data_IF_492660988736
#
_entry.id   IF_492660988736
#
_cell.length_a   1.000
_cell.length_b   1.000
_cell.length_c   1.000
_cell.angle_alpha   90.00
_cell.angle_beta   90.00
_cell.angle_gamma   90.00
#
_symmetry.space_group_name_H-M   'P 1'
#
loop_
_entity.id
_entity.type
_entity.pdbx_description
1 polymer ?
#
# COMPACT_ATOMS: atom_id res chain seq x y z
N UNK A 1 -19.93 12.14 -37.54
CA UNK A 1 -19.41 12.27 -35.97
C UNK A 1 -20.00 11.85 -34.77
N UNK A 2 -21.69 12.30 -34.73
CA UNK A 2 -22.41 12.37 -34.20
C UNK A 2 -22.91 11.06 -34.29
N UNK A 3 -23.72 10.97 -35.97
CA UNK A 3 -24.26 9.44 -36.11
C UNK A 3 -23.41 8.34 -35.78
N UNK A 4 -22.18 8.22 -35.67
CA UNK A 4 -21.40 7.13 -35.60
C UNK A 4 -21.20 6.78 -33.87
N UNK A 5 -21.36 8.00 -32.88
CA UNK A 5 -21.57 8.12 -31.51
C UNK A 5 -23.03 7.60 -31.29
N UNK A 6 -23.77 8.02 -31.60
CA UNK A 6 -25.28 7.03 -31.47
C UNK A 6 -25.28 5.97 -31.95
N UNK A 7 -24.99 5.39 -32.75
CA UNK A 7 -24.83 4.15 -33.13
C UNK A 7 -23.96 3.36 -32.20
N UNK A 8 -23.17 3.47 -31.83
CA UNK A 8 -22.26 3.16 -30.63
C UNK A 8 -22.97 3.07 -29.12
N UNK A 9 -23.46 3.94 -29.08
CA UNK A 9 -24.30 4.19 -27.60
C UNK A 9 -25.71 3.09 -27.88
N UNK A 10 -26.04 2.75 -28.85
CA UNK A 10 -27.44 2.33 -29.22
C UNK A 10 -27.03 0.84 -28.90
N UNK A 11 -25.97 0.42 -29.77
CA UNK A 11 -25.53 -1.23 -29.66
C UNK A 11 -25.07 -1.60 -28.26
N UNK A 12 -24.51 -0.28 -27.64
CA UNK A 12 -24.05 -0.91 -26.08
C UNK A 12 -25.29 -0.73 -25.08
N UNK A 13 -26.14 -0.40 -25.48
CA UNK A 13 -27.52 -0.84 -24.32
C UNK A 13 -28.46 -1.64 -24.63
N UNK A 14 -28.56 -2.36 -26.19
CA UNK A 14 -29.29 -3.31 -26.62
C UNK A 14 -28.78 -4.76 -26.33
N UNK A 15 -27.45 -4.75 -25.86
CA UNK A 15 -26.77 -6.27 -25.17
C UNK A 15 -26.92 -6.38 -23.69
N UNK A 16 -27.43 -5.18 -22.81
CA UNK A 16 -27.83 -5.36 -21.07
C UNK A 16 -28.97 -5.33 -20.70
N UNK A 17 -30.29 -5.59 -22.02
CA UNK A 17 -31.42 -5.99 -21.81
C UNK A 17 -32.70 -6.95 -22.24
N UNK A 18 -31.67 -7.51 -22.79
CA UNK A 18 -32.50 -9.27 -23.37
C UNK A 18 -31.05 -10.34 -22.44
N UNK A 19 -31.63 -10.70 -21.53
CA UNK A 19 -31.13 -12.01 -20.71
C UNK A 19 -31.81 -13.26 -21.45
N UNK A 20 -30.98 -13.32 -22.68
CA UNK A 20 -31.16 -14.77 -23.64
C UNK A 20 -29.62 -15.24 -23.89
N UNK A 21 -29.57 -16.62 -23.06
CA UNK A 21 -28.45 -17.68 -23.44
C UNK A 21 -29.00 -17.93 -25.11
N UNK A 22 -28.20 -17.47 -26.18
CA UNK A 22 -27.82 -18.27 -27.53
C UNK A 22 -26.52 -18.70 -27.18
N UNK A 23 -26.77 -20.32 -27.90
CA UNK A 23 -25.64 -21.25 -27.97
C UNK A 23 -24.83 -20.75 -29.07
N UNK A 24 -23.70 -21.73 -29.39
CA UNK A 24 -22.71 -21.14 -30.12
C UNK A 24 -22.92 -21.33 -32.11
N UNK A 25 -24.22 -21.63 -32.20
CA UNK A 25 -24.84 -21.71 -33.88
C UNK A 25 -25.21 -20.68 -34.35
N UNK A 26 -25.29 -19.89 -34.67
CA UNK A 26 -25.60 -18.35 -35.74
C UNK A 26 -24.71 -17.26 -35.80
N UNK A 27 -23.57 -17.78 -36.82
CA UNK A 27 -22.81 -16.52 -37.41
C UNK A 27 -22.22 -17.25 -38.57
N UNK A 28 -23.07 -17.71 -39.38
CA UNK A 28 -23.40 -17.85 -40.55
C UNK A 28 -23.89 -16.58 -41.62
N UNK A 29 -23.44 -16.03 -42.68
CA UNK A 29 -24.09 -15.28 -43.43
C UNK A 29 -24.21 -13.79 -43.16
N UNK A 30 -23.36 -12.62 -43.32
CA UNK A 30 -23.53 -11.48 -44.23
C UNK A 30 -22.62 -10.72 -44.94
N UNK A 31 -22.64 -10.89 -45.91
CA UNK A 31 -22.14 -10.18 -46.91
C UNK A 31 -20.40 -9.82 -47.32
N UNK A 32 -19.96 -10.17 -48.87
CA UNK A 32 -19.13 -10.15 -48.88
C UNK A 32 -17.82 -8.65 -49.58
N UNK A 33 -18.79 -7.75 -49.31
CA UNK A 33 -18.70 -6.69 -50.02
C UNK A 33 -17.96 -5.58 -49.46
N UNK A 34 -17.49 -6.09 -48.11
CA UNK A 34 -17.26 -4.78 -46.93
C UNK A 34 -14.87 -4.45 -46.95
N UNK A 35 -14.83 -5.27 -48.24
CA UNK A 35 -13.56 -4.67 -48.77
C UNK A 35 -13.01 -3.55 -49.53
N UNK A 36 -14.65 -2.72 -50.32
CA UNK A 36 -14.15 -2.13 -51.22
C UNK A 36 -13.73 -0.68 -50.72
N UNK A 37 -14.27 -0.62 -49.10
CA UNK A 37 -14.45 0.77 -49.05
C UNK A 37 -12.80 0.99 -47.78
N UNK A 38 -11.56 1.06 -48.40
CA UNK A 38 -10.55 1.71 -47.59
C UNK A 38 -9.44 2.21 -48.38
N UNK A 39 -9.30 3.56 -48.50
CA UNK A 39 -7.73 4.20 -47.87
C UNK A 39 -8.39 4.95 -47.03
N UNK A 40 -7.86 5.14 -45.76
CA UNK A 40 -7.27 5.77 -44.64
C UNK A 40 -7.14 5.42 -43.56
N UNK A 41 -6.65 4.18 -43.46
CA UNK A 41 -6.62 3.29 -41.73
C UNK A 41 -5.50 4.08 -40.90
N UNK A 42 -4.93 4.75 -41.73
CA UNK A 42 -3.61 5.20 -40.24
C UNK A 42 -4.04 6.16 -39.66
N UNK A 43 -5.37 7.39 -40.36
CA UNK A 43 -5.62 8.24 -39.35
C UNK A 43 -6.64 8.18 -38.43
N UNK A 44 -8.03 6.83 -38.73
CA UNK A 44 -8.77 6.88 -37.63
C UNK A 44 -7.80 5.75 -36.47
N UNK A 45 -6.80 4.98 -37.16
CA UNK A 45 -6.05 4.35 -35.53
C UNK A 45 -5.41 5.62 -34.80
N UNK A 46 -4.78 6.62 -35.79
CA UNK A 46 -3.95 7.59 -34.99
C UNK A 46 -4.93 8.54 -34.24
N UNK A 47 -6.46 8.80 -34.54
CA UNK A 47 -7.31 9.13 -33.84
C UNK A 47 -7.46 8.40 -32.69
N UNK A 48 -8.13 7.19 -33.16
CA UNK A 48 -8.58 6.54 -31.92
C UNK A 48 -7.59 6.22 -30.93
N UNK A 49 -6.41 6.32 -31.37
CA UNK A 49 -5.27 6.32 -30.27
C UNK A 49 -4.94 7.66 -29.63
N UNK A 50 -5.50 8.52 -30.39
CA UNK A 50 -5.27 9.91 -29.47
C UNK A 50 -6.47 10.49 -28.80
N UNK A 51 -7.59 9.48 -29.06
CA UNK A 51 -9.02 9.66 -28.63
C UNK A 51 -9.14 8.55 -26.92
N UNK A 52 -8.44 7.55 -27.36
CA UNK A 52 -7.94 6.40 -26.52
C UNK A 52 -6.81 7.16 -25.20
N UNK A 53 -6.08 7.73 -25.45
CA UNK A 53 -4.86 8.73 -24.80
C UNK A 53 -5.44 9.94 -23.80
N UNK A 54 -6.56 10.62 -24.39
CA UNK A 54 -7.92 11.23 -23.18
C UNK A 54 -8.94 9.95 -23.35
N UNK A 55 -7.94 9.20 -22.22
CA UNK A 55 -9.02 8.41 -21.40
C UNK A 55 -9.93 9.21 -20.66
N UNK A 56 -11.20 9.25 -20.81
CA UNK A 56 -12.29 10.01 -20.13
C UNK A 56 -12.06 8.85 -18.71
N UNK A 57 -11.41 9.06 -17.60
CA UNK A 57 -11.57 8.46 -16.85
C UNK A 57 -12.85 7.76 -16.42
N UNK A 58 -13.11 6.66 -16.78
CA UNK A 58 -14.42 6.36 -16.07
C UNK A 58 -15.18 6.00 -15.22
N UNK A 59 -16.29 7.22 -15.24
CA UNK A 59 -16.95 7.79 -13.67
C UNK A 59 -16.79 6.23 -12.96
N UNK A 60 -16.37 6.13 -11.30
CA UNK A 60 -16.28 5.22 -10.95
C UNK A 60 -17.42 5.42 -9.80
N UNK A 61 -18.05 4.18 -9.55
CA UNK A 61 -18.65 4.39 -8.65
C UNK A 61 -18.30 2.89 -7.58
N UNK A 62 -17.89 3.33 -6.30
CA UNK A 62 -17.52 2.67 -5.57
C UNK A 62 -17.65 2.80 -4.51
N UNK A 63 -16.96 2.14 -3.00
CA UNK A 63 -17.41 2.41 -1.54
C UNK A 63 -16.26 2.60 -1.09
N UNK A 64 -16.27 3.25 0.48
CA UNK A 64 -15.38 3.12 1.36
C UNK A 64 -14.70 2.12 1.73
N UNK A 65 -15.15 1.27 2.05
CA UNK A 65 -14.88 -0.09 2.36
C UNK A 65 -13.88 -0.82 1.02
N UNK A 66 -13.90 -0.47 0.05
CA UNK A 66 -13.35 -1.14 -1.21
C UNK A 66 -12.57 0.07 -1.56
N UNK A 67 -12.41 1.22 -1.39
CA UNK A 67 -11.51 1.87 -1.26
C UNK A 67 -10.41 1.42 -0.27
N UNK A 68 -10.73 1.52 0.65
CA UNK A 68 -9.94 0.92 2.21
C UNK A 68 -9.12 -0.66 1.55
N UNK A 69 -10.11 -1.15 1.17
CA UNK A 69 -9.51 -2.46 0.65
C UNK A 69 -8.15 -2.14 -0.39
N UNK A 70 -8.32 -1.42 -1.19
CA UNK A 70 -7.00 -1.07 -2.40
C UNK A 70 -5.93 -0.89 -1.10
N UNK A 71 -6.03 0.41 -0.67
CA UNK A 71 -5.26 1.12 0.57
C UNK A 71 -4.53 0.08 1.25
N UNK A 72 -5.13 -1.04 1.62
CA UNK A 72 -4.54 -2.02 2.01
C UNK A 72 -3.46 -3.47 1.68
N UNK A 73 -4.62 -3.57 0.12
CA UNK A 73 -3.76 -4.53 -0.37
C UNK A 73 -4.13 -4.25 -1.70
N UNK A 74 -3.96 -3.69 -2.83
CA UNK A 74 -4.01 -3.64 -4.22
C UNK A 74 -4.85 -4.92 -4.98
N UNK A 75 -3.78 -6.12 -4.72
CA UNK A 75 -3.92 -6.92 -5.33
C UNK A 75 -5.24 -7.87 -4.53
N UNK A 76 -5.81 -7.45 -3.47
CA UNK A 76 -7.11 -8.18 -3.15
C UNK A 76 -7.81 -7.20 -3.05
N UNK A 77 -7.68 -6.17 -3.83
CA UNK A 77 -8.73 -5.12 -4.58
C UNK A 77 -9.20 -5.84 -5.80
N UNK A 78 -7.70 -5.86 -6.85
CA UNK A 78 -8.54 -6.23 -7.65
C UNK A 78 -8.99 -7.59 -7.75
N UNK A 79 -8.75 -9.04 -7.20
CA UNK A 79 -9.27 -9.95 -6.92
C UNK A 79 -10.72 -9.74 -6.42
N UNK A 80 -10.99 -9.13 -5.21
CA UNK A 80 -12.78 -8.81 -5.15
C UNK A 80 -13.47 -7.66 -5.79
N UNK A 81 -12.80 -6.29 -6.59
CA UNK A 81 -13.77 -5.92 -6.75
C UNK A 81 -13.75 -5.64 -8.64
N UNK A 82 -12.10 -5.96 -9.37
CA UNK A 82 -12.34 -6.11 -10.79
C UNK A 82 -12.60 -7.12 -10.90
N UNK A 83 -12.34 -8.15 -10.20
CA UNK A 83 -12.23 -9.64 -10.84
C UNK A 83 -13.36 -10.69 -10.34
N UNK A 84 -13.99 -9.83 -9.97
CA UNK A 84 -15.28 -10.30 -8.63
C UNK A 84 -15.22 -11.99 -7.75
N UNK A 85 -13.76 -12.06 -7.62
CA UNK A 85 -13.37 -13.80 -7.26
C UNK A 85 -14.07 -14.11 -6.12
N UNK A 86 -15.41 -14.73 -5.99
CA UNK A 86 -16.02 -14.80 -4.74
C UNK A 86 -15.07 -15.53 -3.53
N UNK A 87 -15.01 -14.82 -2.37
CA UNK A 87 -14.29 -15.21 -1.40
C UNK A 87 -15.22 -15.82 -0.25
N UNK A 88 -14.69 -16.63 0.51
CA UNK A 88 -15.28 -17.62 1.50
C UNK A 88 -15.30 -16.17 2.94
N UNK A 89 -16.73 -15.85 3.08
CA UNK A 89 -16.46 -14.52 4.30
C UNK A 89 -16.35 -15.83 5.65
N UNK A 90 -15.48 -14.43 6.60
CA UNK A 90 -15.62 -15.11 7.98
C UNK A 90 -16.32 -15.10 8.88
N UNK A 91 -16.17 -16.15 9.43
CA UNK A 91 -17.34 -16.27 10.92
C UNK A 91 -17.70 -14.96 10.93
N UNK A 92 -16.64 -13.95 11.71
CA UNK A 92 -16.96 -12.62 12.50
C UNK A 92 -18.11 -11.79 11.44
N UNK A 93 -17.54 -12.01 9.83
CA UNK A 93 -18.53 -11.19 8.97
C UNK A 93 -19.68 -11.35 8.83
N UNK A 94 -20.24 -12.63 9.06
CA UNK A 94 -21.21 -13.50 8.69
C UNK A 94 -22.33 -13.34 9.99
N UNK A 95 -21.33 -13.25 11.51
CA UNK A 95 -21.68 -13.01 12.68
C UNK A 95 -22.65 -11.53 12.40
N UNK A 96 -21.69 -10.78 12.45
CA UNK A 96 -21.89 -9.48 12.26
C UNK A 96 -23.08 -9.35 11.51
N UNK A 97 -23.36 -9.74 10.05
CA UNK A 97 -24.44 -9.60 9.17
C UNK A 97 -26.02 -10.11 10.15
N UNK A 98 -25.49 -11.14 10.86
CA UNK A 98 -27.01 -11.64 11.55
C UNK A 98 -27.17 -10.40 12.56
N UNK A 99 -26.18 -10.50 13.39
CA UNK A 99 -26.26 -9.26 14.56
C UNK A 99 -27.11 -7.86 14.03
N UNK A 100 -26.71 -7.32 13.21
CA UNK A 100 -26.57 -6.36 12.43
C UNK A 100 -28.11 -6.17 12.01
N UNK A 101 -28.95 -7.50 11.29
CA UNK A 101 -30.27 -7.65 10.85
C UNK A 101 -31.43 -7.57 12.20
N UNK A 102 -30.89 -8.37 13.58
CA UNK A 102 -31.68 -8.07 14.20
C UNK A 102 -31.79 -6.80 15.25
N UNK A 103 -30.79 -5.95 14.83
CA UNK A 103 -31.01 -4.71 15.68
C UNK A 103 -31.40 -4.39 14.64
N UNK A 104 -31.49 -4.30 13.09
CA UNK A 104 -32.72 -3.39 12.23
C UNK A 104 -34.04 -3.65 12.31
N UNK A 105 -34.06 -5.23 12.97
CA UNK A 105 -35.25 -5.35 13.40
C UNK A 105 -36.14 -4.76 14.48
N UNK A 106 -35.08 -4.70 15.72
CA UNK A 106 -35.76 -3.87 16.28
C UNK A 106 -35.99 -2.62 16.76
N UNK A 107 -35.32 -1.98 15.99
CA UNK A 107 -35.44 -0.03 15.33
C UNK A 107 -36.73 -0.24 14.82
N UNK A 108 -37.11 -1.30 14.19
CA UNK A 108 -38.37 -1.43 13.19
C UNK A 108 -39.62 -1.45 13.79
N UNK A 109 -40.20 -0.16 14.03
CA UNK A 109 -41.45 0.02 14.63
C UNK A 109 -42.37 -0.21 13.48
N UNK A 110 -43.78 -1.87 13.85
CA UNK A 110 -44.53 -1.67 13.15
C UNK A 110 -45.30 -2.24 14.07
N UNK A 111 -46.95 -1.94 14.38
CA UNK A 111 -47.07 -0.91 14.90
C UNK A 111 -46.29 -0.65 16.56
N UNK A 112 -46.06 -1.53 16.65
CA UNK A 112 -45.21 -1.13 18.33
C UNK A 112 -43.81 -1.77 17.96
N UNK A 113 -42.95 -1.53 18.79
CA UNK A 113 -41.84 -2.15 19.00
C UNK A 113 -41.36 -3.69 19.48
N UNK A 114 -40.62 -4.12 18.94
CA UNK A 114 -40.42 -5.57 18.84
C UNK A 114 -39.93 -5.40 20.32
N UNK A 115 -40.28 -6.69 20.87
CA UNK A 115 -39.97 -7.23 22.43
C UNK A 115 -38.40 -7.60 22.36
N UNK A 116 -37.90 -7.99 23.31
CA UNK A 116 -36.28 -8.93 23.44
C UNK A 116 -36.44 -9.77 22.89
N UNK A 117 -37.53 -10.98 23.24
CA UNK A 117 -38.09 -12.33 22.92
C UNK A 117 -38.38 -12.44 21.30
N UNK A 118 -38.57 -11.36 20.46
CA UNK A 118 -39.21 -11.18 19.12
C UNK A 118 -37.85 -11.11 18.78
N UNK A 119 -36.90 -10.07 19.36
CA UNK A 119 -35.84 -9.08 19.01
C UNK A 119 -34.61 -10.56 18.54
N UNK A 120 -34.66 -11.09 19.92
CA UNK A 120 -33.82 -13.13 19.49
C UNK A 120 -34.18 -13.74 19.02
N UNK A 121 -35.57 -13.83 18.77
CA UNK A 121 -36.43 -14.52 17.73
C UNK A 121 -35.92 -14.36 16.26
N UNK A 122 -36.21 -13.56 15.65
CA UNK A 122 -35.34 -12.93 14.88
C UNK A 122 -33.96 -13.19 14.14
N UNK A 123 -32.90 -13.30 15.13
CA UNK A 123 -31.74 -13.79 14.95
C UNK A 123 -31.75 -15.31 15.31
N UNK A 124 -32.47 -15.89 15.96
CA UNK A 124 -32.68 -17.38 15.87
C UNK A 124 -33.18 -18.12 14.71
N UNK A 125 -33.97 -17.63 14.15
CA UNK A 125 -34.62 -17.98 13.00
C UNK A 125 -33.50 -17.99 11.45
N UNK A 126 -32.88 -16.81 11.83
CA UNK A 126 -31.76 -15.97 10.75
C UNK A 126 -30.88 -17.12 10.68
N UNK A 127 -30.39 -17.45 11.79
CA UNK A 127 -29.05 -17.66 11.92
C UNK A 127 -28.64 -19.34 11.64
N UNK A 128 -28.31 -19.49 11.27
CA UNK A 128 -27.86 -20.89 10.85
C UNK A 128 -28.22 -22.65 11.83
N UNK A 129 -28.93 -23.15 11.18
CA UNK A 129 -29.47 -24.42 11.80
C UNK A 129 -28.78 -25.06 12.51
N UNK A 130 -27.40 -25.56 11.51
CA UNK A 130 -26.94 -26.63 11.64
C UNK A 130 -25.65 -26.48 10.77
N UNK A 131 -24.31 -27.04 11.31
CA UNK A 131 -22.66 -26.53 10.50
C UNK A 131 -23.09 -26.20 9.24
N UNK A 132 -22.15 -25.13 8.76
CA UNK A 132 -22.17 -25.18 7.43
C UNK A 132 -20.55 -24.48 7.05
N UNK A 133 -20.26 -24.23 5.88
CA UNK A 133 -18.86 -23.98 5.31
C UNK A 133 -18.02 -22.95 6.50
N UNK A 134 -19.11 -21.97 6.87
CA UNK A 134 -18.92 -20.57 7.90
C UNK A 134 -18.45 -21.39 9.32
N UNK A 135 -19.40 -21.56 10.43
CA UNK A 135 -19.58 -22.53 11.24
C UNK A 135 -19.25 -24.09 11.06
N UNK A 136 -18.37 -23.98 10.80
CA UNK A 136 -17.96 -25.67 10.52
C UNK A 136 -18.07 -26.62 11.78
N UNK A 137 -18.27 -26.68 12.95
CA UNK A 137 -18.57 -27.42 13.88
C UNK A 137 -19.83 -26.77 14.75
N UNK A 138 -20.68 -27.78 15.09
CA UNK A 138 -21.93 -27.08 15.85
C UNK A 138 -21.54 -26.58 17.38
N UNK A 139 -20.04 -27.00 17.69
CA UNK A 139 -19.43 -26.25 18.79
C UNK A 139 -18.82 -24.49 18.63
N UNK A 140 -18.64 -24.27 17.28
CA UNK A 140 -18.18 -22.71 16.86
C UNK A 140 -19.84 -21.79 16.75
N UNK A 141 -20.34 -22.88 15.91
CA UNK A 141 -21.74 -22.61 15.32
C UNK A 141 -22.44 -22.24 16.83
N UNK A 142 -23.00 -22.91 17.88
CA UNK A 142 -23.19 -22.60 19.54
C UNK A 142 -22.67 -21.71 19.73
N UNK A 143 -21.62 -21.39 20.12
CA UNK A 143 -20.58 -20.45 20.60
C UNK A 143 -21.34 -19.04 19.73
N UNK A 144 -21.07 -18.28 18.89
CA UNK A 144 -21.24 -17.70 17.80
C UNK A 144 -23.00 -17.02 18.55
N UNK A 145 -23.95 -18.16 18.30
CA UNK A 145 -25.15 -18.16 18.39
C UNK A 145 -25.73 -17.50 19.79
N UNK A 146 -25.00 -17.87 21.21
CA UNK A 146 -25.10 -17.59 22.47
C UNK A 146 -24.59 -16.52 22.62
N UNK A 147 -23.63 -15.86 21.78
CA UNK A 147 -22.99 -15.02 21.91
C UNK A 147 -23.97 -13.67 21.40
N UNK A 148 -24.53 -13.68 20.41
CA UNK A 148 -25.24 -13.57 19.63
C UNK A 148 -26.59 -12.94 20.12
N UNK A 149 -26.98 -13.78 21.30
CA UNK A 149 -28.50 -13.48 21.86
C UNK A 149 -27.91 -12.59 23.41
N UNK A 150 -26.99 -13.36 23.50
CA UNK A 150 -26.44 -12.34 24.74
C UNK A 150 -25.96 -10.87 24.53
N UNK A 151 -25.07 -10.41 23.37
CA UNK A 151 -25.66 -9.26 22.66
C UNK A 151 -26.39 -8.53 22.66
N UNK A 152 -27.51 -9.47 22.23
CA UNK A 152 -28.73 -8.60 21.69
C UNK A 152 -29.96 -8.79 22.89
N UNK A 153 -29.66 -9.21 23.96
CA UNK A 153 -30.25 -9.28 24.96
C UNK A 153 -29.86 -7.73 25.83
N UNK A 154 -28.56 -7.64 26.36
CA UNK A 154 -27.79 -6.78 26.69
C UNK A 154 -27.94 -5.33 26.77
N UNK A 155 -27.79 -5.06 24.84
CA UNK A 155 -27.98 -3.97 23.78
C UNK A 155 -29.49 -3.69 23.88
N UNK A 156 -30.74 -4.67 24.00
CA UNK A 156 -31.87 -3.96 23.89
C UNK A 156 -32.31 -3.94 25.82
N UNK A 157 -31.78 -4.49 27.02
CA UNK A 157 -31.86 -3.67 28.04
C UNK A 157 -31.47 -2.38 28.16
N UNK A 158 -30.02 -2.45 27.99
CA UNK A 158 -29.40 -0.96 27.87
C UNK A 158 -30.39 0.07 27.04
N UNK A 159 -30.89 -0.38 25.48
CA UNK A 159 -31.36 0.91 24.68
C UNK A 159 -32.35 0.21 24.41
N UNK A 160 -33.54 0.15 25.14
CA UNK A 160 -34.73 0.20 24.82
C UNK A 160 -35.44 0.59 23.53
N UNK A 161 -35.90 0.25 22.68
CA UNK A 161 -36.29 0.75 21.19
C UNK A 161 -37.02 2.12 21.47
N UNK A 162 -38.17 2.33 22.35
CA UNK A 162 -38.98 3.17 22.62
C UNK A 162 -38.35 4.95 23.23
N UNK A 163 -36.99 4.28 23.96
CA UNK A 163 -36.20 5.65 24.01
C UNK A 163 -35.60 6.47 23.06
N UNK A 164 -35.89 5.82 21.60
CA UNK A 164 -35.57 6.38 20.46
C UNK A 164 -36.25 7.56 19.41
N UNK A 165 -35.83 8.18 18.65
CA UNK A 165 -36.48 8.76 17.76
C UNK A 165 -35.73 8.18 16.60
N UNK A 166 -35.65 7.05 15.95
CA UNK A 166 -35.07 6.60 14.82
C UNK A 166 -35.75 7.33 13.43
N UNK A 167 -34.97 8.30 13.05
CA UNK A 167 -35.35 8.83 11.62
C UNK A 167 -35.03 7.79 10.65
N UNK A 168 -34.01 6.83 10.22
CA UNK A 168 -33.47 5.58 9.51
C UNK A 168 -32.89 4.85 9.80
N UNK A 169 -33.22 3.32 9.44
CA UNK A 169 -32.28 2.24 9.78
C UNK A 169 -32.01 2.18 7.92
N UNK A 170 -30.81 1.55 8.27
CA UNK A 170 -30.09 0.73 6.95
C UNK A 170 -30.34 2.00 5.61
N UNK A 171 -29.61 3.21 5.87
CA UNK A 171 -30.31 4.10 5.39
C UNK A 171 -28.96 4.68 3.95
N UNK A 172 -28.76 4.45 2.37
CA UNK A 172 -28.16 4.53 1.78
C UNK A 172 -28.19 6.21 1.51
N UNK A 173 -26.81 6.49 0.98
CA UNK A 173 -26.41 7.46 0.90
C UNK A 173 -25.61 7.55 -0.75
N UNK A 174 -25.35 8.69 -1.47
CA UNK A 174 -23.99 8.84 -2.07
C UNK A 174 -23.64 9.71 -2.31
N UNK A 175 -22.37 10.19 -2.11
CA UNK A 175 -21.44 11.47 -2.37
C UNK A 175 -21.10 11.73 -3.63
N UNK A 176 -21.18 13.02 -4.60
CA UNK A 176 -20.57 12.52 -5.64
C UNK A 176 -19.15 13.48 -5.11
N UNK A 177 -18.25 12.87 -6.06
CA UNK A 177 -16.75 13.71 -5.75
C UNK A 177 -16.70 13.85 -7.58
N UNK A 178 -16.22 15.53 -7.29
CA UNK A 178 -15.70 15.97 -8.60
C UNK A 178 -14.25 15.88 -9.41
N UNK A 179 -13.75 15.07 -10.17
CA UNK A 179 -12.34 15.15 -10.11
C UNK A 179 -12.01 16.35 -11.51
N UNK A 180 -12.06 17.06 -11.29
CA UNK A 180 -11.90 18.51 -12.10
C UNK A 180 -10.32 18.29 -12.97
N UNK A 181 -9.41 17.80 -12.28
CA UNK A 181 -8.19 17.35 -13.28
C UNK A 181 -8.25 16.25 -14.15
N UNK A 182 -9.15 15.15 -13.51
CA UNK A 182 -9.21 14.09 -15.16
C UNK A 182 -11.15 14.39 -15.90
N UNK A 183 -11.46 15.50 -15.87
CA UNK A 183 -12.66 16.08 -15.93
C UNK A 183 -13.82 14.97 -15.56
N UNK A 184 -14.07 13.84 -14.24
CA UNK A 184 -14.51 13.11 -14.42
C UNK A 184 -15.26 13.06 -13.10
N UNK A 185 -16.49 12.31 -13.13
CA UNK A 185 -17.77 12.77 -11.59
C UNK A 185 -17.67 11.45 -11.35
N UNK A 186 -17.04 10.88 -10.09
CA UNK A 186 -17.83 9.80 -9.14
C UNK A 186 -18.42 9.64 -8.15
N UNK A 187 -18.66 8.18 -7.82
CA UNK A 187 -19.55 8.19 -6.87
C UNK A 187 -19.09 7.32 -5.76
N UNK A 188 -19.13 7.57 -4.40
CA UNK A 188 -18.90 7.21 -2.97
C UNK A 188 -20.32 6.61 -2.72
N UNK A 189 -20.61 5.47 -2.89
CA UNK A 189 -21.89 5.28 -2.59
C UNK A 189 -21.53 4.44 -1.05
N UNK A 190 -22.59 4.34 -0.04
CA UNK A 190 -22.41 3.73 1.20
C UNK A 190 -24.21 3.52 2.16
N UNK A 191 -24.19 3.03 3.11
CA UNK A 191 -25.16 2.71 3.98
C UNK A 191 -24.53 2.74 5.67
N UNK A 192 -25.63 3.31 5.96
CA UNK A 192 -25.42 3.70 7.72
C UNK A 192 -26.74 2.75 8.05
N UNK A 193 -26.06 2.03 9.16
CA UNK A 193 -26.60 1.12 10.09
C UNK A 193 -28.11 2.04 10.75
N UNK A 194 -28.00 3.14 11.68
CA UNK A 194 -29.46 4.22 12.07
C UNK A 194 -28.37 5.25 11.86
N UNK A 195 -29.93 6.42 12.10
CA UNK A 195 -30.11 7.85 12.23
C UNK A 195 -30.98 8.09 13.17
N UNK A 196 -30.39 8.77 14.18
CA UNK A 196 -31.61 9.10 15.04
C UNK A 196 -31.84 10.37 15.51
N UNK A 197 -32.83 10.88 15.72
CA UNK A 197 -32.76 12.26 16.71
C UNK A 197 -33.03 12.41 17.85
N UNK A 198 -32.46 13.34 18.35
CA UNK A 198 -31.78 13.61 19.68
C UNK A 198 -33.16 14.51 20.53
N UNK A 199 -33.09 14.27 21.84
CA UNK A 199 -34.51 15.30 22.11
C UNK A 199 -33.61 16.76 22.24
N UNK A 200 -32.55 16.97 22.46
CA UNK A 200 -32.33 18.19 21.86
C UNK A 200 -32.03 19.00 20.57
N UNK A 201 -32.73 18.37 19.70
CA UNK A 201 -33.16 18.58 18.53
C UNK A 201 -31.94 18.19 17.18
N UNK A 202 -30.74 18.09 18.19
CA UNK A 202 -29.63 17.55 16.89
C UNK A 202 -29.75 16.34 16.79
N UNK A 203 -28.66 15.65 15.90
CA UNK A 203 -29.02 14.76 14.93
C UNK A 203 -27.81 13.10 15.11
N UNK A 204 -27.70 12.00 15.70
CA UNK A 204 -26.78 10.83 15.72
C UNK A 204 -27.18 9.77 14.91
N UNK A 205 -25.41 9.70 14.27
CA UNK A 205 -25.15 8.26 13.30
C UNK A 205 -24.68 7.32 14.18
N UNK A 206 -25.37 6.46 14.10
CA UNK A 206 -24.83 5.17 14.54
C UNK A 206 -24.51 4.01 13.37
N UNK A 207 -23.07 3.46 13.81
CA UNK A 207 -22.97 2.22 13.09
C UNK A 207 -22.13 1.04 14.02
N UNK A 208 -22.91 -0.25 14.05
CA UNK A 208 -22.81 -1.21 15.05
C UNK A 208 -21.49 -1.73 14.57
N UNK A 209 -20.44 -2.10 15.69
CA UNK A 209 -19.47 -3.34 15.44
C UNK A 209 -19.39 -4.16 16.50
N UNK A 210 -19.58 -5.71 15.63
CA UNK A 210 -19.01 -6.13 16.71
C UNK A 210 -17.65 -7.00 16.51
N UNK A 211 -16.61 -5.83 17.01
CA UNK A 211 -14.90 -6.21 16.83
C UNK A 211 -14.95 -7.37 18.00
N UNK A 212 -13.94 -7.41 18.60
CA UNK A 212 -13.29 -7.97 19.51
C UNK A 212 -12.36 -6.84 20.59
N UNK A 213 -12.21 -6.13 19.85
CA UNK A 213 -11.29 -5.15 20.07
C UNK A 213 -11.68 -3.36 20.67
N UNK A 214 -11.67 -2.78 21.23
CA UNK A 214 -12.56 -0.88 21.47
C UNK A 214 -10.75 -0.27 20.85
N UNK A 215 -11.29 0.18 19.68
CA UNK A 215 -10.23 1.24 19.53
C UNK A 215 -10.55 2.50 20.88
N UNK A 216 -9.01 3.45 20.89
CA UNK A 216 -9.35 4.32 20.95
C UNK A 216 -9.65 5.63 20.57
N UNK A 217 -10.47 6.98 21.71
CA UNK A 217 -11.03 7.59 21.01
C UNK A 217 -10.58 8.52 20.09
N UNK A 218 -8.96 8.69 19.70
CA UNK A 218 -8.42 9.40 19.00
C UNK A 218 -8.66 8.62 17.72
N UNK A 219 -8.56 7.56 17.80
CA UNK A 219 -8.76 6.55 16.77
C UNK A 219 -10.27 6.81 16.07
N UNK A 220 -11.65 6.79 16.90
CA UNK A 220 -12.54 7.12 16.74
C UNK A 220 -12.91 8.67 15.66
N UNK A 221 -12.21 9.78 16.45
CA UNK A 221 -12.35 10.85 16.17
C UNK A 221 -11.79 11.38 14.55
N UNK A 222 -10.90 10.37 14.18
CA UNK A 222 -9.77 10.30 13.18
C UNK A 222 -10.40 9.45 12.00
N UNK A 223 -11.91 8.78 12.57
CA UNK A 223 -12.39 7.91 11.26
C UNK A 223 -13.05 8.42 10.20
N UNK A 224 -12.37 8.13 9.15
CA UNK A 224 -12.91 8.47 7.65
C UNK A 224 -14.28 7.80 7.12
N UNK A 225 -14.74 6.50 7.69
CA UNK A 225 -15.69 6.10 7.41
C UNK A 225 -17.11 7.00 7.93
N UNK A 226 -16.87 7.62 8.94
CA UNK A 226 -17.48 8.05 9.83
C UNK A 226 -17.90 9.60 9.31
N UNK A 227 -16.57 10.22 8.78
CA UNK A 227 -16.40 11.03 8.12
C UNK A 227 -17.33 10.85 7.59
N UNK A 228 -17.28 10.21 6.33
CA UNK A 228 -18.41 9.70 5.18
C UNK A 228 -19.53 10.29 5.51
N UNK A 229 -19.71 9.04 6.54
CA UNK A 229 -21.24 9.24 7.15
C UNK A 229 -21.82 10.79 7.22
N UNK A 230 -21.44 11.03 8.01
CA UNK A 230 -21.83 12.46 8.05
C UNK A 230 -21.96 13.46 6.76
N UNK A 231 -20.72 13.48 5.96
CA UNK A 231 -20.88 13.99 4.29
C UNK A 231 -22.49 13.55 3.85
N UNK A 232 -22.84 12.39 3.69
CA UNK A 232 -23.30 11.56 3.15
C UNK A 232 -25.13 12.21 3.59
N UNK A 233 -25.26 12.23 4.75
CA UNK A 233 -26.16 12.75 5.48
C UNK A 233 -26.38 13.92 5.53
N UNK A 234 -25.57 14.94 6.01
CA UNK A 234 -25.52 16.29 5.25
C UNK A 234 -25.88 16.54 3.59
N UNK A 235 -25.95 16.20 3.27
CA UNK A 235 -25.94 15.95 1.54
C UNK A 235 -27.52 15.65 0.92
N UNK A 236 -27.97 14.60 1.99
CA UNK A 236 -29.19 13.92 2.25
C UNK A 236 -30.33 14.91 2.47
N UNK A 237 -29.77 15.50 3.97
CA UNK A 237 -30.75 16.44 4.99
C UNK A 237 -29.96 17.80 4.81
N UNK A 238 -29.30 18.63 4.07
CA UNK A 238 -28.87 20.14 4.48
C UNK A 238 -29.12 20.26 5.96
N UNK A 239 -30.16 20.11 6.60
CA UNK A 239 -30.55 21.04 7.79
C UNK A 239 -29.51 20.12 8.91
N UNK A 240 -28.89 18.79 9.00
CA UNK A 240 -28.16 18.17 9.77
C UNK A 240 -26.63 18.49 9.58
N UNK A 241 -26.44 20.01 9.76
CA UNK A 241 -25.41 20.63 9.61
C UNK A 241 -24.05 19.88 10.62
N UNK A 242 -23.26 20.01 10.59
CA UNK A 242 -21.79 19.46 11.20
C UNK A 242 -22.04 19.54 12.88
N UNK A 243 -22.17 20.82 13.15
CA UNK A 243 -22.44 21.05 14.64
C UNK A 243 -23.64 20.59 15.47
N UNK A 244 -24.39 20.28 14.69
CA UNK A 244 -26.07 19.61 15.42
C UNK A 244 -25.67 17.78 15.00
N UNK A 245 -24.74 17.33 14.20
CA UNK A 245 -24.97 15.99 13.78
C UNK A 245 -23.50 15.16 14.67
N UNK A 246 -23.48 14.07 15.58
CA UNK A 246 -22.83 13.22 16.07
C UNK A 246 -23.09 11.69 15.18
N UNK A 247 -21.48 11.42 15.17
CA UNK A 247 -21.29 10.22 14.53
C UNK A 247 -20.67 8.94 15.46
N UNK A 248 -20.98 8.12 15.74
CA UNK A 248 -20.88 6.73 17.28
C UNK A 248 -20.61 5.50 16.36
N UNK A 249 -19.54 4.69 16.66
CA UNK A 249 -19.44 3.17 16.88
C UNK A 249 -19.91 3.10 17.90
N UNK A 250 -20.80 2.05 18.11
CA UNK A 250 -21.56 1.17 19.01
C UNK A 250 -20.94 -0.47 19.06
N UNK A 251 -19.77 -0.80 19.98
CA UNK A 251 -19.76 -1.82 20.35
C UNK A 251 -19.77 -2.76 20.52
N UNK A 252 -20.85 -3.64 20.24
CA UNK A 252 -21.45 -4.34 20.78
C UNK A 252 -21.23 -5.39 21.46
N UNK A 253 -20.13 -5.73 21.98
CA UNK A 253 -19.24 -6.86 21.90
C UNK A 253 -19.21 -6.08 23.36
N UNK A 254 -18.82 -4.72 23.63
CA UNK A 254 -18.79 -4.46 25.23
C UNK A 254 -19.46 -3.80 25.34
N UNK A 255 -20.68 -3.10 25.06
CA UNK A 255 -22.06 -2.80 25.04
C UNK A 255 -21.59 -1.09 25.53
N UNK A 256 -20.25 -0.59 24.81
CA UNK A 256 -19.85 1.03 24.51
C UNK A 256 -19.92 1.73 23.69
N UNK A 257 -20.43 2.86 23.24
CA UNK A 257 -20.37 3.85 22.14
C UNK A 257 -19.49 5.10 22.33
N UNK A 258 -18.83 5.18 21.50
CA UNK A 258 -17.95 5.62 21.41
C UNK A 258 -18.30 7.43 20.00
N UNK A 259 -18.19 7.91 20.85
CA UNK A 259 -18.96 9.32 19.96
C UNK A 259 -18.17 10.41 19.63
N UNK A 260 -18.13 10.74 18.48
CA UNK A 260 -17.29 11.87 17.79
C UNK A 260 -17.91 12.71 17.23
N UNK A 261 -17.74 14.20 17.27
CA UNK A 261 -18.40 15.23 16.12
C UNK A 261 -17.16 15.14 15.09
N UNK A 262 -17.69 15.56 14.26
CA UNK A 262 -17.12 16.41 12.80
C UNK A 262 -17.05 17.34 12.14
N UNK A 263 -15.58 17.97 11.74
CA UNK A 263 -15.60 19.14 11.30
C UNK A 263 -15.62 19.53 9.75
N UNK A 264 -16.11 20.20 9.47
CA UNK A 264 -15.95 21.02 7.73
C UNK A 264 -14.48 19.74 7.46
N UNK A 265 -13.44 20.46 7.54
CA UNK A 265 -12.18 19.67 7.40
C UNK A 265 -12.01 18.59 7.00
N UNK A 266 -12.75 17.50 7.98
CA UNK A 266 -12.70 16.21 8.37
C UNK A 266 -13.30 15.86 7.39
N UNK A 267 -14.60 16.26 6.21
CA UNK A 267 -15.06 15.73 5.49
C UNK A 267 -14.54 15.98 4.01
N UNK A 268 -13.46 17.23 3.92
CA UNK A 268 -12.59 17.69 2.87
C UNK A 268 -11.90 16.32 3.09
N UNK A 269 -11.45 16.00 4.15
CA UNK A 269 -10.28 15.15 4.26
C UNK A 269 -10.50 13.46 3.70
N UNK A 270 -11.33 13.39 3.83
CA UNK A 270 -11.97 12.20 3.03
C UNK A 270 -12.21 12.28 1.50
N UNK A 271 -12.85 13.18 1.17
CA UNK A 271 -12.88 13.41 -0.08
C UNK A 271 -11.92 13.46 -1.34
N UNK A 272 -10.81 14.02 -0.72
CA UNK A 272 -9.08 14.11 -1.07
C UNK A 272 -8.76 12.57 -1.05
N UNK A 273 -8.68 11.96 -0.24
CA UNK A 273 -8.01 10.25 0.25
C UNK A 273 -9.17 9.67 -1.07
N UNK A 274 -10.03 9.33 -1.26
CA UNK A 274 -10.83 9.17 -1.65
C UNK A 274 -10.49 9.44 -3.10
N UNK A 275 -10.51 10.78 -3.60
CA UNK A 275 -10.24 10.88 -5.25
C UNK A 275 -8.61 10.04 -5.60
N UNK A 276 -7.55 11.00 -4.20
CA UNK A 276 -6.42 9.73 -4.69
C UNK A 276 -6.22 8.72 -4.76
N UNK A 277 -7.29 7.74 -3.96
CA UNK A 277 -7.48 6.01 -4.03
C UNK A 277 -7.33 5.84 -5.56
N UNK A 278 -8.79 6.51 -5.65
CA UNK A 278 -9.63 6.34 -7.09
C UNK A 278 -8.90 6.80 -8.40
N UNK A 279 -7.74 7.68 -8.41
CA UNK A 279 -6.30 8.18 -9.79
C UNK A 279 -5.73 7.00 -9.29
N UNK A 280 -5.38 6.70 -8.58
CA UNK A 280 -4.50 5.37 -8.34
C UNK A 280 -4.62 4.40 -9.16
N UNK A 281 -5.85 3.93 -8.65
CA UNK A 281 -6.66 2.95 -9.29
C UNK A 281 -6.97 2.88 -10.63
N UNK A 282 -7.15 3.96 -11.20
CA UNK A 282 -7.62 4.32 -12.63
C UNK A 282 -6.20 4.43 -13.30
N UNK A 283 -5.14 5.40 -12.91
CA UNK A 283 -3.93 5.17 -13.53
C UNK A 283 -3.34 3.19 -13.55
N UNK A 284 -3.50 2.76 -12.68
CA UNK A 284 -3.14 1.76 -12.85
C UNK A 284 -3.63 0.62 -13.69
N UNK A 285 -5.31 0.91 -13.63
CA UNK A 285 -6.06 0.14 -14.70
C UNK A 285 -5.91 0.44 -16.25
N UNK A 286 -5.65 1.82 -16.20
CA UNK A 286 -5.11 1.94 -17.27
C UNK A 286 -4.08 1.96 -18.46
N UNK A 287 -3.17 1.96 -17.28
CA UNK A 287 -1.83 1.55 -17.52
C UNK A 287 -1.30 0.04 -17.47
N UNK A 288 -2.94 -1.16 -17.63
CA UNK A 288 -2.29 -1.95 -17.30
C UNK A 288 -1.37 -2.69 -16.61
N UNK A 289 -1.27 -1.67 -15.27
CA UNK A 289 0.03 -2.22 -14.46
C UNK A 289 -0.26 -3.06 -13.44
N UNK A 290 0.72 -4.25 -12.83
CA UNK A 290 0.03 -5.40 -12.18
C UNK A 290 -0.35 -4.42 -10.71
N UNK A 291 -1.58 -5.38 -10.46
CA UNK A 291 -1.74 -5.07 -8.72
C UNK A 291 -1.02 -5.70 -7.66
N UNK A 292 -0.13 -5.22 -7.08
CA UNK A 292 0.93 -6.01 -6.33
C UNK A 292 0.65 -6.47 -4.91
N UNK A 293 0.93 -7.48 -4.35
CA UNK A 293 0.46 -7.64 -3.53
C UNK A 293 1.15 -6.79 -2.10
N UNK A 294 0.72 -6.36 -1.21
CA UNK A 294 1.21 -5.70 -0.30
C UNK A 294 1.45 -6.79 1.23
N UNK A 295 1.96 -7.56 1.75
CA UNK A 295 2.29 -8.63 2.85
C UNK A 295 2.05 -7.80 4.17
N UNK A 296 1.54 -8.35 4.77
CA UNK A 296 0.99 -7.35 6.20
C UNK A 296 0.90 -8.52 7.17
N UNK A 297 0.50 -8.44 8.18
CA UNK A 297 -0.11 -9.44 9.55
C UNK A 297 -1.91 -9.58 8.79
N UNK A 298 -2.34 -8.86 8.49
CA UNK A 298 -3.85 -8.92 8.24
C UNK A 298 -4.03 -10.39 6.64
N UNK A 299 -2.40 -10.40 5.96
CA UNK A 299 -2.47 -11.86 5.04
C UNK A 299 -2.98 -13.17 5.42
N UNK A 300 -2.60 -13.26 6.74
CA UNK A 300 -3.31 -14.90 7.35
C UNK A 300 -4.27 -14.95 7.12
N UNK A 301 -5.47 -13.38 7.15
CA UNK A 301 -7.10 -13.96 7.31
C UNK A 301 -7.60 -13.68 6.13
N UNK A 302 -6.38 -13.42 5.01
CA UNK A 302 -7.03 -12.71 3.48
C UNK A 302 -7.80 -13.95 2.78
N UNK A 303 -8.99 -14.51 2.41
CA UNK A 303 -9.32 -15.53 2.15
C UNK A 303 -8.84 -15.69 0.36
N UNK A 304 -8.14 -14.82 0.10
CA UNK A 304 -7.29 -14.65 -1.78
C UNK A 304 -6.09 -15.28 -1.05
N UNK A 305 -5.89 -15.99 0.23
CA UNK A 305 -4.20 -16.61 0.43
C UNK A 305 -3.03 -17.51 -0.97
N UNK A 306 -4.53 -18.54 -1.18
CA UNK A 306 -4.07 -19.84 -2.10
C UNK A 306 -3.85 -18.66 -3.55
N UNK A 307 -4.49 -17.74 -3.81
CA UNK A 307 -4.26 -17.37 -5.57
C UNK A 307 -3.65 -16.29 -5.18
N UNK A 308 -2.93 -15.56 -4.60
CA UNK A 308 -1.88 -14.76 -4.15
C UNK A 308 -0.59 -14.86 -4.73
N UNK A 309 -0.12 -13.76 -5.34
CA UNK A 309 1.18 -14.21 -6.04
C UNK A 309 2.51 -13.87 -4.44
N UNK A 310 2.38 -13.68 -4.10
CA UNK A 310 2.75 -13.38 -2.56
C UNK A 310 3.26 -14.97 -2.12
N UNK A 311 1.85 -15.82 -1.87
CA UNK A 311 1.44 -17.14 -1.37
C UNK A 311 1.86 -18.21 -1.94
N UNK A 312 0.76 -18.36 -3.12
CA UNK A 312 0.15 -18.77 -4.22
C UNK A 312 1.42 -20.03 -4.50
N UNK A 313 2.67 -19.98 -4.39
CA UNK A 313 3.22 -20.86 -4.52
C UNK A 313 3.56 -22.28 -3.11
N UNK A 314 3.43 -22.15 -2.23
CA UNK A 314 2.79 -22.68 -1.13
C UNK A 314 1.53 -23.52 -1.16
N UNK A 315 0.49 -23.47 -2.01
CA UNK A 315 -0.67 -23.78 -2.26
C UNK A 315 -0.35 -24.57 -3.64
N UNK A 316 0.35 -24.54 -4.62
CA UNK A 316 0.51 -25.09 -5.39
C UNK A 316 0.67 -26.88 -5.07
N UNK A 317 0.00 -27.70 -5.31
CA UNK A 317 -0.24 -28.98 -4.94
C UNK A 317 1.35 -29.60 -5.81
N UNK A 318 2.04 -29.75 -5.27
CA UNK A 318 3.30 -30.97 -5.86
C UNK A 318 2.38 -31.39 -6.78
N UNK A 319 2.81 -31.32 -8.61
CA UNK A 319 2.55 -31.61 -9.43
C UNK A 319 2.99 -33.43 -9.20
N UNK A 320 1.80 -34.02 -9.20
CA UNK A 320 1.73 -35.70 -9.23
C UNK A 320 2.17 -35.80 -11.17
N UNK A 321 2.40 -35.30 -11.62
CA UNK A 321 2.74 -35.74 -12.63
C UNK A 321 4.02 -35.70 -13.59
N UNK A 322 4.41 -36.54 -13.82
CA UNK A 322 6.04 -36.91 -14.16
C UNK A 322 6.38 -36.44 -15.68
N UNK A 323 5.26 -35.21 -16.18
CA UNK A 323 5.63 -34.54 -17.88
C UNK A 323 6.08 -32.89 -17.27
N UNK A 324 5.19 -32.45 -16.33
CA UNK A 324 6.25 -31.10 -16.73
C UNK A 324 7.60 -31.39 -15.56
N UNK A 325 8.96 -31.08 -16.33
CA UNK A 325 10.28 -30.87 -15.63
C UNK A 325 10.21 -30.70 -14.40
N UNK A 326 10.25 -31.40 -13.65
CA UNK A 326 10.56 -31.45 -12.28
C UNK A 326 10.79 -30.31 -11.59
N UNK A 327 10.18 -30.03 -10.66
CA UNK A 327 10.11 -28.79 -10.36
C UNK A 327 11.22 -29.15 -9.97
N UNK A 328 12.92 -27.57 -10.13
CA UNK A 328 13.62 -27.63 -9.55
C UNK A 328 13.24 -27.29 -7.86
N UNK A 329 14.06 -28.07 -6.80
CA UNK A 329 13.84 -28.35 -5.21
C UNK A 329 13.99 -27.02 -4.78
N UNK A 330 13.27 -25.55 -5.11
CA UNK A 330 13.19 -24.85 -4.58
C UNK A 330 13.39 -24.20 -2.73
N UNK A 331 12.70 -25.39 -1.91
CA UNK A 331 13.00 -25.26 -0.89
C UNK A 331 14.47 -25.69 -0.28
N UNK A 332 14.99 -26.59 -1.41
CA UNK A 332 16.61 -26.92 -0.53
C UNK A 332 17.36 -25.85 -1.50
N UNK A 333 16.74 -24.91 -2.41
CA UNK A 333 17.95 -23.90 -3.37
C UNK A 333 17.67 -22.80 -2.23
N UNK A 334 16.32 -22.30 -1.72
CA UNK A 334 16.29 -21.09 -0.96
C UNK A 334 16.60 -21.76 0.34
N UNK A 335 16.83 -22.76 1.07
CA UNK A 335 17.53 -23.11 1.96
C UNK A 335 18.67 -23.24 2.49
N UNK A 336 19.40 -23.27 0.97
CA UNK A 336 21.34 -23.26 0.92
C UNK A 336 21.02 -21.53 0.77
N UNK A 337 20.46 -20.82 0.15
CA UNK A 337 20.95 -19.39 0.03
C UNK A 337 20.53 -18.20 0.92
N UNK A 338 19.63 -18.96 2.16
CA UNK A 338 19.34 -18.10 3.11
C UNK A 338 20.58 -18.84 4.33
N UNK A 339 21.03 -19.98 4.16
CA UNK A 339 21.86 -20.12 5.33
C UNK A 339 23.61 -19.49 4.83
N UNK A 340 23.79 -19.42 3.55
CA UNK A 340 24.92 -18.58 2.97
C UNK A 340 25.07 -17.40 3.23
N UNK A 341 24.02 -16.72 3.24
CA UNK A 341 23.34 -15.01 3.93
C UNK A 341 23.85 -14.76 5.23
N UNK A 342 22.93 -15.89 6.07
CA UNK A 342 23.08 -15.92 7.38
C UNK A 342 24.78 -15.78 7.47
N UNK A 343 25.40 -16.85 7.17
CA UNK A 343 26.81 -16.66 7.00
C UNK A 343 27.84 -15.49 6.59
N UNK A 344 27.46 -14.81 5.57
CA UNK A 344 27.82 -13.59 4.97
C UNK A 344 27.67 -12.40 6.24
N UNK A 345 26.27 -12.50 6.83
CA UNK A 345 26.41 -11.40 7.94
C UNK A 345 27.15 -11.48 9.13
N UNK A 346 27.26 -13.01 9.57
CA UNK A 346 28.25 -12.96 10.83
C UNK A 346 29.44 -13.03 10.61
N UNK A 347 30.12 -13.01 8.90
CA UNK A 347 31.32 -12.73 8.54
C UNK A 347 31.82 -11.26 8.24
N UNK A 348 30.53 -10.61 7.48
CA UNK A 348 30.49 -8.98 8.12
C UNK A 348 30.67 -8.76 9.29
N UNK A 349 29.92 -9.14 10.45
CA UNK A 349 30.29 -8.45 11.51
C UNK A 349 31.44 -8.68 12.46
N UNK A 350 32.14 -10.01 11.74
CA UNK A 350 33.57 -10.38 12.35
C UNK A 350 34.30 -9.75 11.53
N UNK A 351 34.53 -9.76 9.95
CA UNK A 351 35.45 -8.43 9.47
C UNK A 351 35.74 -7.24 10.07
N UNK A 352 34.34 -6.45 10.38
CA UNK A 352 34.35 -5.12 11.34
C UNK A 352 35.15 -4.68 12.27
N UNK A 353 35.12 -6.41 13.46
CA UNK A 353 35.86 -6.53 14.45
C UNK A 353 37.26 -6.74 14.30
N UNK A 354 37.60 -6.93 13.49
CA UNK A 354 39.14 -7.45 12.95
C UNK A 354 39.90 -5.79 12.50
N UNK A 355 39.20 -5.51 11.47
CA UNK A 355 39.13 -4.30 10.97
C UNK A 355 39.24 -3.12 11.90
N UNK A 356 39.09 -3.07 13.06
CA UNK A 356 38.69 -2.35 14.07
C UNK A 356 40.20 -2.71 15.08
N UNK A 357 40.44 -3.67 15.06
CA UNK A 357 41.99 -4.20 15.66
C UNK A 357 43.05 -3.80 14.80
N UNK A 358 42.99 -3.97 13.65
CA UNK A 358 44.06 -3.58 12.67
C UNK A 358 44.08 -2.02 12.54
N UNK A 359 43.15 -1.32 12.35
CA UNK A 359 43.07 0.65 12.50
C UNK A 359 43.45 0.94 13.79
N UNK A 360 43.29 0.20 14.94
CA UNK A 360 44.01 0.19 16.43
C UNK A 360 45.62 0.49 16.35
N UNK A 361 45.86 -1.01 15.59
CA UNK A 361 47.34 -1.61 15.58
C UNK A 361 48.07 -0.70 14.42
N UNK A 362 47.59 -0.04 13.55
CA UNK A 362 48.08 0.63 12.17
C UNK A 362 48.43 1.75 12.94
N UNK A 363 47.64 2.71 13.97
CA UNK A 363 47.10 3.75 15.14
C UNK A 363 48.22 3.86 15.84
N UNK A 364 48.25 2.91 16.74
CA UNK A 364 49.56 2.63 17.50
C UNK A 364 50.88 2.45 17.06
N UNK A 365 51.10 1.74 16.21
CA UNK A 365 52.58 1.52 15.53
C UNK A 365 52.78 2.29 14.76
N UNK A 366 52.06 3.19 13.85
CA UNK A 366 52.26 4.39 12.76
C UNK A 366 52.52 4.11 11.43
N UNK A 367 52.23 2.66 11.45
CA UNK A 367 52.29 1.81 9.79
C UNK A 367 51.14 2.43 8.82
N UNK A 368 51.35 2.39 8.03
CA UNK A 368 50.03 2.46 7.09
C UNK A 368 49.95 1.39 5.93
N UNK A 369 50.70 0.07 6.06
CA UNK A 369 50.47 -1.19 5.77
C UNK A 369 50.92 -2.34 7.06
N UNK A 370 49.87 -3.10 7.12
CA UNK A 370 50.38 -4.51 7.92
C UNK A 370 50.18 -5.79 6.96
N UNK A 371 51.21 -6.54 6.76
CA UNK A 371 51.53 -7.32 6.04
C UNK A 371 51.12 -9.05 7.12
N UNK A 372 50.85 -9.56 6.25
CA UNK A 372 50.66 -11.13 6.62
C UNK A 372 50.75 -12.22 6.03
N UNK A 373 50.52 -13.45 6.16
CA UNK A 373 51.46 -14.42 5.22
C UNK A 373 50.20 -14.70 4.05
N UNK A 374 49.47 -14.18 3.77
CA UNK A 374 48.30 -14.23 2.18
C UNK A 374 48.20 -13.14 1.71
N UNK A 375 49.11 -11.69 2.42
CA UNK A 375 48.58 -10.71 1.90
C UNK A 375 48.82 -9.37 2.45
N UNK A 376 48.45 -8.38 2.42
CA UNK A 376 48.76 -7.30 3.26
C UNK A 376 47.32 -6.19 2.97
N UNK A 377 46.95 -5.42 4.54
CA UNK A 377 46.04 -4.39 4.63
C UNK A 377 46.93 -3.09 4.09
N UNK A 378 46.42 -2.33 3.61
CA UNK A 378 46.51 -0.59 3.38
C UNK A 378 45.36 0.80 3.87
N UNK A 379 46.36 1.24 4.52
CA UNK A 379 45.90 2.19 4.89
C UNK A 379 44.93 3.36 3.64
N UNK A 380 44.17 3.60 3.40
CA UNK A 380 43.65 4.91 2.44
C UNK A 380 42.97 5.78 2.91
N UNK A 381 43.26 6.54 3.03
CA UNK A 381 42.86 7.69 3.44
C UNK A 381 42.15 8.05 2.24
N UNK A 382 40.41 8.71 2.54
CA UNK A 382 39.64 8.98 1.36
C UNK A 382 39.39 10.44 2.06
N UNK A 383 38.91 11.24 1.30
CA UNK A 383 38.30 12.48 1.52
C UNK A 383 36.79 12.42 1.16
N UNK A 384 35.82 11.98 1.79
CA UNK A 384 34.40 12.87 1.36
C UNK A 384 33.42 13.91 2.02
N UNK A 385 33.22 14.61 0.87
CA UNK A 385 32.39 15.80 1.77
C UNK A 385 31.28 15.59 2.66
N UNK A 386 31.07 15.74 3.78
CA UNK A 386 30.07 16.20 4.94
C UNK A 386 29.09 17.49 4.71
N UNK A 387 28.09 17.09 4.48
CA UNK A 387 27.22 18.07 3.98
C UNK A 387 26.50 18.69 5.21
N UNK A 388 26.58 19.73 5.78
CA UNK A 388 26.04 20.11 6.96
C UNK A 388 24.56 21.15 6.45
N UNK A 389 23.38 20.28 6.48
CA UNK A 389 22.24 20.80 6.12
C UNK A 389 21.58 22.01 6.46
N UNK A 390 21.68 22.17 8.26
CA UNK A 390 21.39 23.31 8.58
C UNK A 390 22.31 24.53 7.86
N UNK A 391 23.28 24.25 7.85
CA UNK A 391 24.30 25.91 7.19
C UNK A 391 23.59 25.71 5.62
N UNK A 392 23.22 24.90 5.36
CA UNK A 392 23.21 24.96 3.68
C UNK A 392 21.83 25.68 3.44
N UNK A 393 21.10 25.71 4.87
CA UNK A 393 19.68 25.89 4.83
C UNK A 393 19.48 27.28 4.54
N UNK A 394 20.30 27.72 5.76
CA UNK A 394 20.80 29.34 5.76
C UNK A 394 21.11 30.24 4.89
N UNK A 395 21.73 29.61 3.87
CA UNK A 395 22.60 30.09 2.90
C UNK A 395 21.32 30.42 1.62
N UNK A 396 20.56 28.67 1.44
CA UNK A 396 19.82 29.03 0.12
C UNK A 396 18.52 29.42 0.06
N UNK A 397 18.14 29.21 2.18
CA UNK A 397 16.60 30.07 2.29
C UNK A 397 16.48 31.65 1.82
N UNK A 398 17.41 32.54 2.39
CA UNK A 398 17.31 33.83 1.60
C UNK A 398 16.89 34.16 0.31
N UNK A 399 17.73 33.42 -0.38
CA UNK A 399 17.40 33.69 -1.84
C UNK A 399 16.35 32.50 -2.88
N UNK A 400 15.68 31.80 -1.89
CA UNK A 400 14.59 31.12 -2.66
C UNK A 400 14.59 29.57 -2.84
N UNK A 401 16.05 29.04 -2.68
CA UNK A 401 16.61 28.24 -3.61
C UNK A 401 16.71 27.04 -3.09
N UNK A 402 16.34 26.83 -1.40
CA UNK A 402 15.96 25.57 -0.70
C UNK A 402 15.14 25.03 -1.06
N UNK A 403 14.19 25.52 -1.53
CA UNK A 403 12.80 24.65 -1.83
C UNK A 403 12.91 23.77 -3.24
N UNK A 404 14.29 24.10 -3.36
CA UNK A 404 14.51 22.99 -4.94
C UNK A 404 15.54 22.20 -4.41
N UNK A 405 16.06 21.50 -3.23
CA UNK A 405 16.22 20.39 -2.87
C UNK A 405 15.29 19.68 -1.53
N UNK A 406 14.43 19.03 -1.98
CA UNK A 406 13.70 18.19 -0.96
C UNK A 406 14.75 17.68 -0.13
N UNK A 407 14.53 17.53 1.09
CA UNK A 407 15.16 17.69 2.23
C UNK A 407 16.21 16.48 2.30
N UNK A 408 17.44 17.22 2.37
CA UNK A 408 18.70 16.45 2.38
C UNK A 408 19.21 15.98 1.40
N UNK A 409 19.03 15.91 0.20
CA UNK A 409 19.54 15.60 -0.82
C UNK A 409 20.53 15.90 -1.94
N UNK A 410 22.29 15.34 -1.18
CA UNK A 410 23.11 15.69 -1.59
C UNK A 410 23.79 15.89 -3.75
N UNK A 411 22.65 14.93 -4.02
CA UNK A 411 22.50 15.04 -5.89
C UNK A 411 21.93 16.03 -5.97
N UNK A 412 20.87 16.43 -5.80
CA UNK A 412 20.00 17.23 -5.98
C UNK A 412 21.64 18.89 -5.63
N UNK A 413 21.85 18.97 -4.00
CA UNK A 413 22.93 20.25 -4.07
C UNK A 413 23.86 20.86 -5.02
N UNK A 414 24.58 19.26 -5.26
CA UNK A 414 25.68 19.38 -6.05
C UNK A 414 25.16 19.79 -7.55
N UNK A 415 24.04 18.80 -8.14
CA UNK A 415 23.18 19.94 -9.36
C UNK A 415 23.01 21.43 -9.33
N UNK A 416 22.47 21.91 -8.17
CA UNK A 416 22.00 23.27 -7.66
C UNK A 416 23.19 23.78 -7.70
N UNK A 417 24.66 23.66 -7.27
CA UNK A 417 25.29 24.10 -7.03
C UNK A 417 26.09 25.04 -8.36
N UNK A 418 26.19 24.07 -9.58
CA UNK A 418 26.48 24.47 -11.03
C UNK A 418 25.49 25.77 -11.40
N UNK A 419 24.75 25.92 -11.44
CA UNK A 419 23.51 26.90 -11.45
C UNK A 419 23.55 28.56 -10.57
N UNK A 420 24.28 28.32 -9.13
CA UNK A 420 24.40 29.06 -7.69
C UNK A 420 25.17 30.04 -8.66
N UNK A 421 24.99 31.51 -8.25
CA UNK A 421 25.73 32.48 -8.04
C UNK A 421 27.17 32.54 -7.36
N UNK A 422 28.54 32.88 -7.79
CA UNK A 422 29.80 32.46 -7.10
C UNK A 422 29.63 32.93 -5.86
N UNK A 423 29.23 33.94 -5.30
CA UNK A 423 28.98 34.17 -3.98
C UNK A 423 28.75 33.36 -2.97
N UNK A 424 27.31 32.75 -3.91
CA UNK A 424 26.75 31.91 -2.96
C UNK A 424 27.23 30.51 -2.73
N UNK A 425 27.70 30.42 -3.77
CA UNK A 425 28.77 28.68 -4.36
C UNK A 425 30.20 28.67 -3.10
N UNK A 426 30.80 29.97 -3.25
CA UNK A 426 31.80 30.40 -1.85
C UNK A 426 31.15 29.93 -0.47
N UNK A 427 30.01 30.77 -0.50
CA UNK A 427 29.53 30.52 1.28
C UNK A 427 29.01 29.37 1.43
N UNK A 428 28.52 28.49 0.39
CA UNK A 428 28.21 26.70 0.47
C UNK A 428 29.49 26.18 0.69
N UNK A 429 30.55 25.96 0.08
CA UNK A 429 31.64 25.99 0.36
C UNK A 429 32.41 25.46 1.88
N UNK A 430 32.25 27.01 1.79
CA UNK A 430 33.10 27.52 3.12
C UNK A 430 32.47 27.11 4.30
N UNK A 431 30.92 27.65 4.47
CA UNK A 431 30.31 27.03 5.75
C UNK A 431 29.02 25.76 5.46
N UNK A 432 28.83 25.27 4.19
CA UNK A 432 28.26 24.08 4.33
C UNK A 432 28.50 22.94 3.97
N UNK A 433 29.58 23.10 3.49
CA UNK A 433 30.72 21.71 3.24
C UNK A 433 32.00 21.59 3.73
N UNK A 434 31.93 20.70 4.42
CA UNK A 434 32.97 20.13 5.39
C UNK A 434 33.72 18.83 4.42
N UNK A 435 35.12 18.96 4.32
CA UNK A 435 35.70 17.45 3.89
C UNK A 435 35.98 16.43 5.59
N UNK A 436 35.72 15.62 5.71
CA UNK A 436 36.14 14.96 6.16
C UNK A 436 36.93 13.99 5.78
N UNK A 437 37.70 13.37 6.06
CA UNK A 437 39.07 12.26 6.27
C UNK A 437 37.92 10.88 7.03
N UNK A 438 38.07 9.96 5.66
CA UNK A 438 38.02 8.77 5.78
C UNK A 438 38.99 7.74 6.16
N UNK A 439 39.64 6.72 7.17
CA UNK A 439 40.57 5.29 6.86
C UNK A 439 39.51 4.58 6.31
N UNK A 440 39.98 4.01 5.31
CA UNK A 440 39.48 3.38 4.53
C UNK A 440 40.61 1.99 4.18
N UNK A 441 40.31 0.65 4.76
CA UNK A 441 41.24 -0.34 4.30
C UNK A 441 41.05 -1.03 3.52
N UNK A 442 42.23 -1.29 2.04
CA UNK A 442 42.22 -2.50 1.46
C UNK A 442 43.02 -3.35 1.60
N UNK A 443 42.58 -4.15 1.07
CA UNK A 443 43.37 -5.87 1.49
C UNK A 443 43.61 -6.13 -0.17
N UNK A 444 44.42 -6.44 -0.40
CA UNK A 444 45.32 -7.26 -1.36
C UNK A 444 45.85 -8.82 -1.06
N UNK A 445 45.38 -9.79 -1.37
CA UNK A 445 45.66 -11.52 -1.27
C UNK A 445 47.16 -11.55 -2.74
N UNK A 446 48.39 -12.25 -1.66
CA UNK A 446 49.58 -12.25 -3.07
C UNK A 446 50.75 -12.87 -2.07
N UNK A 447 51.30 -13.65 -2.21
CA UNK A 447 52.67 -13.78 -1.61
C UNK A 447 53.85 -13.11 -1.83
N UNK A 448 54.37 -12.18 -0.83
CA UNK A 448 55.65 -11.96 -0.80
C UNK A 448 56.80 -12.96 -0.86
N UNK A 449 57.63 -13.37 -1.75
CA UNK A 449 58.62 -13.15 -1.15
C UNK A 449 59.50 -12.41 -0.33
N UNK A 450 59.86 -12.69 0.75
CA UNK A 450 60.28 -12.40 1.60
C UNK A 450 62.01 -12.32 0.98
N UNK A 451 62.46 -10.70 1.11
CA UNK A 451 64.01 -10.46 1.04
C UNK A 451 64.11 -10.69 2.40
N UNK A 452 65.07 -11.66 2.65
CA UNK A 452 65.58 -11.94 4.32
C UNK A 452 66.81 -10.66 4.14
N UNK A 453 67.14 -10.19 5.50
CA UNK A 453 68.18 -8.95 5.81
C UNK A 453 69.12 -9.41 5.89
N UNK A 454 70.21 -10.11 4.97
CA UNK A 454 71.73 -10.77 4.71
C UNK A 454 72.07 -10.59 3.69
N UNK A 455 72.53 -9.55 2.98
CA UNK A 455 73.81 -9.00 2.35
C UNK A 455 73.80 -7.42 3.04
N UNK A 456 74.76 -7.28 4.15
CA UNK A 456 75.38 -6.26 4.20
C UNK A 456 76.59 -6.66 5.01
N UNK A 457 77.54 -6.95 3.80
CA UNK A 457 79.00 -7.53 3.84
C UNK A 457 79.79 -7.99 2.42
N UNK A 458 79.78 -6.36 1.77
CA UNK A 458 80.50 -6.76 0.65
C UNK A 458 80.93 -5.18 0.32
N UNK A 459 81.36 -4.39 0.84
CA UNK A 459 81.65 -2.92 0.32
C UNK A 459 82.55 -2.48 0.67
N UNK A 460 83.52 -3.34 0.39
CA UNK A 460 85.46 -3.47 0.85
C UNK A 460 85.75 -4.38 -0.05
N UNK A 461 85.75 -4.00 -1.77
CA UNK A 461 86.71 -4.28 -2.56
C UNK A 461 86.17 -3.92 -3.79
N UNK A 462 87.09 -3.45 -4.52
CA UNK A 462 87.19 -2.36 -6.25
C UNK A 462 87.00 -1.67 -6.32
N UNK A 463 87.38 -0.71 -5.66
CA UNK A 463 88.08 0.81 -5.75
C UNK A 463 89.12 0.22 -7.05
N UNK A 464 88.36 0.28 -8.38
CA UNK A 464 89.58 -0.06 -9.61
C UNK A 464 88.82 -0.36 -10.70
N UNK A 465 88.11 0.11 -11.74
CA UNK A 465 88.02 0.42 -13.36
C UNK A 465 87.34 1.87 -14.05
N UNK A 466 87.97 1.90 -14.39
CA UNK A 466 87.54 3.27 -15.72
C UNK A 466 86.19 3.08 -16.24
N UNK A 467 86.08 4.48 -16.92
CA UNK A 467 84.57 4.38 -17.56
C UNK A 467 84.71 4.40 -19.16
N UNK A 468 83.42 3.45 -19.89
CA UNK A 468 83.56 4.02 -21.25
C UNK A 468 81.82 4.05 -21.42
N UNK A 469 81.64 5.34 -21.66
CA UNK A 469 80.98 5.76 -22.71
C UNK A 469 79.46 4.71 -23.22
N UNK A 470 78.66 5.77 -23.62
CA UNK A 470 77.50 6.05 -24.66
C UNK A 470 76.35 4.17 -24.67
N UNK A 471 74.88 4.48 -24.59
CA UNK A 471 74.68 5.26 -26.11
C UNK A 471 73.33 4.95 -25.37
N UNK A 472 72.41 6.31 -25.85
CA UNK A 472 71.26 6.87 -25.90
C UNK A 472 70.20 5.96 -26.57
N UNK A 473 68.32 6.17 -26.27
CA UNK A 473 68.06 5.56 -26.77
C UNK A 473 66.37 5.63 -26.74
N UNK A 474 66.43 6.67 -27.08
CA UNK A 474 64.72 7.77 -27.08
C UNK A 474 63.32 6.96 -28.06
N UNK A 475 62.43 7.10 -27.01
CA UNK A 475 61.00 7.68 -27.57
C UNK A 475 60.43 6.42 -28.22
N UNK A 476 59.23 5.95 -28.12
CA UNK A 476 57.89 6.54 -28.06
C UNK A 476 56.63 6.06 -26.80
#
# INVERSE_FOLDING_TARGET
MRLLARLLHSHYYLKRSSGVCLSRKAVQGLDPYLHLLMPRTNFLNALYTSLSSEILQTAMRTSYSALQTYTQCPQKYKFQEIDRIPAKKSKEAVFGTYVHSALNFMFKQTPLFPTVEETCGHFRINFPASPNDVFETEAIRKAYFDEGVRILKSFYKKNPPWNFSVLGLETRFEVILEDEKNSATHILAGKIDRIDKLSDGTYEIIDYKTAKRLPSQEAVDSDLQLSLYALGVQKKWPHMSSENLKVSLYFLKHQEKLSSLRTPDSGQRVLRNALETISEISTRTAGNKQFEPMPSALCDYCPYKPLCPAWKHLYRKRATNPTDSAPLPIDDITKEYLALKKEDQKNGKRMDELQAKIKEYMEREGVTRVFGDEGYISRSVQTRHSYRFDKIREILEPIGKWKDILDADEKKLRSLMKELPEETRQKLILYGIETREFIALKVRFGFFFSLEPYFISLFHFLSSWTPRKMVCGSIF
#
